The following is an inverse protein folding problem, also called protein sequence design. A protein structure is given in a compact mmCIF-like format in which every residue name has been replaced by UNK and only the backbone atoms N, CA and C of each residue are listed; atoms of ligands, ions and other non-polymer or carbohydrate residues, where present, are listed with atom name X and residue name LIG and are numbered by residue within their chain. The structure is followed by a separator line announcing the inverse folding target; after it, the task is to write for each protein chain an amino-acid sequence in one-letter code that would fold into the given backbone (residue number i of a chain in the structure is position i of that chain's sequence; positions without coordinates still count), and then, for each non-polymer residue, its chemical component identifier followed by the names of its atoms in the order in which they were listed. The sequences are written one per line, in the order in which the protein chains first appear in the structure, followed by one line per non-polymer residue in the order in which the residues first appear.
data_IF_632945674411
#
_entry.id   IF_632945674411
#
_cell.length_a   1.000
_cell.length_b   1.000
_cell.length_c   1.000
_cell.angle_alpha   90.00
_cell.angle_beta   90.00
_cell.angle_gamma   90.00
#
_symmetry.space_group_name_H-M   'P 1'
#
loop_
_entity.id
_entity.type
_entity.pdbx_description
1 polymer ?
#
# COMPACT_ATOMS: atom_id res chain seq x y z
N UNK A 1 1.56 -15.32 6.64
CA UNK A 1 0.81 -15.03 7.79
C UNK A 1 -0.44 -15.93 7.57
N UNK A 2 -0.24 -17.40 7.86
CA UNK A 2 -0.48 -18.44 7.72
C UNK A 2 -1.25 -19.04 8.98
N UNK A 3 -2.46 -19.39 9.47
CA UNK A 3 -3.84 -19.22 8.72
C UNK A 3 -4.50 -18.22 9.58
N UNK A 4 -5.16 -17.31 8.58
CA UNK A 4 -6.40 -16.01 8.16
C UNK A 4 -7.65 -16.71 9.18
N UNK A 5 -7.82 -18.11 9.00
CA UNK A 5 -8.99 -18.89 9.24
C UNK A 5 -9.20 -19.56 10.47
N UNK A 6 -7.76 -19.44 11.33
CA UNK A 6 -7.96 -19.76 12.96
C UNK A 6 -8.45 -18.73 13.88
N UNK A 7 -9.34 -17.56 13.44
CA UNK A 7 -10.00 -16.68 14.27
C UNK A 7 -10.90 -16.01 13.20
N UNK A 8 -12.20 -15.54 13.94
CA UNK A 8 -13.23 -14.70 13.42
C UNK A 8 -13.15 -13.67 13.76
N UNK A 9 -12.00 -13.15 14.62
CA UNK A 9 -11.53 -11.86 14.85
C UNK A 9 -10.88 -10.73 13.84
N UNK A 10 -11.11 -9.86 13.17
CA UNK A 10 -10.81 -9.11 12.02
C UNK A 10 -9.96 -7.97 12.30
N UNK A 11 -9.52 -7.80 14.03
CA UNK A 11 -9.03 -6.39 14.00
C UNK A 11 -7.48 -6.62 13.60
N UNK A 12 -6.96 -7.78 12.89
CA UNK A 12 -6.17 -7.53 12.56
C UNK A 12 -5.92 -7.46 11.36
N UNK A 13 -7.01 -6.97 10.41
CA UNK A 13 -6.98 -6.46 8.93
C UNK A 13 -6.52 -4.94 9.53
N UNK A 14 -7.13 -3.96 10.20
CA UNK A 14 -6.85 -2.77 10.62
C UNK A 14 -7.48 -2.33 11.84
N UNK A 15 -7.27 -0.65 11.83
CA UNK A 15 -7.90 -0.41 13.17
C UNK A 15 -7.70 1.82 12.69
N UNK A 16 -8.36 2.39 13.52
CA UNK A 16 -8.47 3.98 13.21
C UNK A 16 -7.88 4.27 14.34
N UNK A 17 -7.07 4.78 14.75
CA UNK A 17 -6.17 5.25 15.99
C UNK A 17 -6.96 6.98 15.71
N UNK A 18 -7.72 7.40 16.53
CA UNK A 18 -8.77 8.57 16.37
C UNK A 18 -7.68 9.63 17.26
N UNK A 19 -7.26 9.10 18.36
CA UNK A 19 -6.39 9.49 18.93
C UNK A 19 -5.32 10.28 18.35
N UNK A 20 -4.64 10.04 17.21
CA UNK A 20 -3.62 10.57 16.38
C UNK A 20 -3.95 12.07 16.31
N UNK A 21 -2.70 12.91 16.32
CA UNK A 21 -2.67 14.30 16.14
C UNK A 21 -2.48 14.45 14.32
N UNK A 22 -2.27 13.99 13.78
CA UNK A 22 -2.71 13.68 12.44
C UNK A 22 -3.51 13.25 11.50
N UNK A 23 -4.98 12.68 12.21
CA UNK A 23 -5.93 12.12 11.69
C UNK A 23 -7.20 13.15 11.45
N UNK A 24 -7.59 13.26 10.69
CA UNK A 24 -7.49 12.55 9.37
C UNK A 24 -5.87 12.86 8.39
N UNK A 25 -5.29 11.59 8.36
CA UNK A 25 -4.01 11.75 7.61
C UNK A 25 -4.06 12.03 6.06
N UNK A 26 -5.38 11.48 5.47
CA UNK A 26 -5.18 12.08 3.95
C UNK A 26 -6.55 12.54 3.93
N UNK A 27 -6.95 13.58 2.51
CA UNK A 27 -7.90 13.89 2.41
C UNK A 27 -8.95 12.88 1.44
N UNK A 28 -10.10 12.40 1.13
CA UNK A 28 -10.84 11.93 0.68
C UNK A 28 -10.64 10.44 0.84
N UNK A 29 -10.66 10.08 1.41
CA UNK A 29 -10.96 8.80 2.46
C UNK A 29 -12.24 8.60 3.06
N UNK A 30 -13.67 7.89 2.19
CA UNK A 30 -14.66 7.96 2.76
C UNK A 30 -15.00 6.93 3.42
N UNK A 31 -14.63 5.66 3.83
CA UNK A 31 -14.34 5.10 4.87
C UNK A 31 -13.23 4.80 6.51
N UNK A 32 -13.37 4.34 7.22
CA UNK A 32 -12.57 3.92 8.76
C UNK A 32 -11.33 4.12 7.82
N UNK A 33 -10.30 5.01 8.36
CA UNK A 33 -8.62 4.87 8.52
C UNK A 33 -8.27 3.41 8.55
N UNK A 34 -7.47 2.86 7.82
CA UNK A 34 -6.65 1.89 8.43
C UNK A 34 -5.25 2.46 8.96
N UNK A 35 -5.08 2.82 10.13
CA UNK A 35 -3.52 3.06 10.68
C UNK A 35 -2.80 1.96 10.52
N UNK A 36 -2.71 0.85 10.38
CA UNK A 36 -1.89 -0.44 10.46
C UNK A 36 -1.01 -0.16 9.06
N UNK A 37 -1.31 0.64 7.97
CA UNK A 37 -0.06 1.01 6.90
C UNK A 37 -0.48 2.57 6.85
N UNK A 38 -0.16 3.22 8.09
CA UNK A 38 0.25 4.77 7.98
C UNK A 38 1.75 4.76 7.02
N UNK A 39 2.82 3.50 7.30
CA UNK A 39 3.79 3.66 6.72
C UNK A 39 3.24 2.38 5.31
N UNK A 40 3.45 2.61 4.15
CA UNK A 40 2.99 1.79 2.94
C UNK A 40 3.16 0.96 2.92
N UNK A 41 3.39 -0.34 3.25
CA UNK A 41 3.58 -1.33 2.81
C UNK A 41 4.44 -2.22 1.62
N UNK A 42 4.19 -1.40 0.37
CA UNK A 42 4.06 -1.28 -1.30
C UNK A 42 5.21 -0.26 -0.73
N UNK A 43 5.95 0.48 -0.33
CA UNK A 43 6.94 1.58 -0.48
C UNK A 43 8.19 1.23 -1.34
N UNK A 44 8.62 -0.05 -1.11
CA UNK A 44 9.65 -0.43 -1.69
C UNK A 44 9.37 -1.81 -2.88
N UNK A 45 8.06 -2.01 -3.69
CA UNK A 45 7.47 -2.27 -4.37
C UNK A 45 6.99 -1.43 -5.56
N UNK A 46 6.65 -2.32 -6.75
CA UNK A 46 5.71 -1.78 -7.60
C UNK A 46 4.23 -1.87 -7.35
N UNK A 47 3.70 -0.83 -7.51
CA UNK A 47 2.46 -0.52 -6.88
C UNK A 47 1.50 0.38 -7.35
N UNK A 48 -0.32 0.04 -7.77
CA UNK A 48 -0.70 1.27 -8.57
C UNK A 48 -1.04 2.15 -8.06
N UNK A 49 -0.70 2.69 -6.42
CA UNK A 49 -0.97 4.12 -6.36
C UNK A 49 -0.35 5.16 -7.12
N UNK A 50 -1.00 6.41 -6.56
CA UNK A 50 -0.65 7.63 -6.89
C UNK A 50 0.72 8.17 -6.40
N UNK A 51 2.15 7.76 -6.57
CA UNK A 51 3.36 8.16 -6.26
C UNK A 51 3.81 9.02 -7.26
N UNK A 52 4.74 9.90 -6.56
CA UNK A 52 5.51 11.16 -7.25
C UNK A 52 7.09 10.68 -6.77
N UNK A 53 7.79 10.47 -7.97
CA UNK A 53 9.45 10.35 -6.93
C UNK A 53 10.07 11.13 -6.35
N UNK A 54 10.91 11.31 -6.15
CA UNK A 54 12.00 12.15 -5.10
C UNK A 54 13.15 11.65 -4.55
N UNK A 55 14.34 12.73 -4.73
CA UNK A 55 15.60 12.49 -4.08
C UNK A 55 16.03 12.73 -2.95
N UNK A 56 16.03 11.65 -2.25
CA UNK A 56 16.03 12.02 -0.91
C UNK A 56 17.56 12.86 -0.32
N UNK A 57 17.94 13.17 0.45
CA UNK A 57 19.03 14.08 1.12
C UNK A 57 20.18 13.40 1.26
N UNK A 58 19.78 12.18 0.94
CA UNK A 58 21.61 11.11 1.07
C UNK A 58 21.77 10.47 -0.84
N UNK A 59 20.75 11.05 -1.29
CA UNK A 59 20.79 10.67 -3.21
C UNK A 59 19.95 9.75 -3.18
N UNK A 60 19.73 9.27 -2.61
CA UNK A 60 18.38 7.86 -3.13
C UNK A 60 17.22 7.98 -3.82
N UNK A 61 16.57 7.59 -4.35
CA UNK A 61 15.33 7.94 -5.32
C UNK A 61 14.29 6.94 -3.96
N UNK A 62 13.12 7.64 -4.12
CA UNK A 62 11.93 7.64 -3.34
C UNK A 62 10.81 7.55 -3.51
N UNK A 63 9.49 6.90 -2.94
CA UNK A 63 8.17 7.17 -3.34
C UNK A 63 7.58 8.21 -2.61
N UNK A 64 7.37 9.22 -2.98
CA UNK A 64 6.51 10.38 -2.57
C UNK A 64 4.62 9.68 -2.44
N UNK A 65 4.41 9.21 -1.45
CA UNK A 65 2.62 8.30 -1.71
C UNK A 65 2.07 9.24 -0.34
N UNK A 66 1.78 10.82 -0.06
CA UNK A 66 1.02 11.34 0.26
C UNK A 66 0.14 11.73 -0.19
N UNK A 67 0.06 11.68 -1.51
CA UNK A 67 -1.55 11.66 -2.50
C UNK A 67 -2.08 10.48 -2.46
N UNK A 68 -1.49 9.27 -1.97
CA UNK A 68 -2.43 7.58 -2.15
C UNK A 68 -3.34 7.34 -0.81
N UNK A 69 -4.35 6.45 -1.15
CA UNK A 69 -5.86 6.76 -0.38
C UNK A 69 -5.86 5.22 -0.28
N UNK A 70 -5.44 4.62 -1.33
CA UNK A 70 -5.56 3.11 -1.47
C UNK A 70 -5.57 2.39 -0.05
N UNK A 71 -4.09 2.13 0.66
CA UNK A 71 -4.34 1.58 1.99
C UNK A 71 -4.79 1.88 3.31
N UNK A 72 -5.65 3.33 3.24
CA UNK A 72 -6.53 3.96 4.04
C UNK A 72 -7.74 3.78 4.00
N UNK A 73 -8.37 3.37 2.44
CA UNK A 73 -9.90 3.61 2.89
C UNK A 73 -10.71 2.41 3.01
N UNK A 74 -11.02 1.54 4.60
CA UNK A 74 -11.31 0.84 4.92
C UNK A 74 -10.28 -0.12 4.79
N UNK A 75 -10.88 -0.82 6.15
CA UNK A 75 -9.69 -1.64 7.15
C UNK A 75 -9.42 -3.28 6.09
N UNK A 76 -11.02 -3.90 5.67
CA UNK A 76 -11.14 -4.90 4.60
C UNK A 76 -10.68 -4.97 3.54
N UNK A 77 -10.98 -3.41 2.36
CA UNK A 77 -10.55 -3.01 1.59
C UNK A 77 -9.00 -3.41 1.48
N UNK A 78 -8.30 -2.39 2.14
CA UNK A 78 -6.75 -1.76 2.51
C UNK A 78 -6.19 -3.38 2.50
N UNK A 79 -6.68 -4.26 4.05
CA UNK A 79 -5.67 -5.27 4.06
C UNK A 79 -5.77 -6.23 2.43
N UNK A 80 -6.99 -6.29 2.13
CA UNK A 80 -6.84 -7.70 0.90
C UNK A 80 -6.26 -7.45 -0.44
N UNK A 81 -6.21 -5.39 -0.56
CA UNK A 81 -5.36 -4.96 -1.56
C UNK A 81 -3.82 -5.44 -1.14
N UNK A 82 -3.88 -5.11 0.28
CA UNK A 82 -1.91 -4.84 0.45
C UNK A 82 -1.83 -6.29 0.56
N UNK A 83 -2.55 -7.39 0.75
CA UNK A 83 -1.82 -8.36 0.95
C UNK A 83 -1.54 -9.53 -0.81
N UNK A 84 -2.99 -8.87 -1.43
CA UNK A 84 -2.71 -9.08 -3.25
C UNK A 84 -1.68 -8.71 -3.58
N UNK A 85 -1.22 -7.47 -3.38
CA UNK A 85 0.35 -6.90 -3.74
C UNK A 85 1.33 -7.60 -3.30
N UNK A 86 1.44 -7.73 -2.15
CA UNK A 86 2.89 -8.56 -0.96
C UNK A 86 2.46 -10.15 -1.69
N UNK A 87 1.56 -10.79 -1.66
CA UNK A 87 1.30 -12.04 -2.91
C UNK A 87 2.94 -12.33 -3.96
N UNK A 88 3.35 -11.33 -4.55
CA UNK A 88 4.17 -11.42 -5.55
C UNK A 88 4.68 -9.74 -6.09
N UNK A 89 5.64 -9.74 -5.02
CA UNK A 89 6.27 -8.14 -4.66
C UNK A 89 7.24 -7.98 -5.91
N UNK A 90 6.88 -7.42 -6.84
CA UNK A 90 8.44 -6.89 -7.57
C UNK A 90 8.51 -5.61 -7.32
N UNK A 91 10.13 -5.49 -7.23
CA UNK A 91 11.17 -4.40 -6.30
C UNK A 91 10.77 -3.52 -7.19
N UNK A 92 10.52 -2.20 -6.86
CA UNK A 92 10.19 -0.74 -7.30
C UNK A 92 11.98 -0.17 -7.89
N UNK A 93 11.94 0.16 -9.27
CA UNK A 93 13.30 0.44 -9.96
C UNK A 93 13.97 1.92 -9.57
N UNK A 94 13.00 2.59 -8.85
CA UNK A 94 12.93 4.39 -8.95
C UNK A 94 12.37 5.03 -10.42
N UNK A 95 11.29 4.42 -11.26
CA UNK A 95 10.74 4.85 -12.40
C UNK A 95 9.91 5.88 -11.76
N UNK A 96 9.27 6.82 -12.33
CA UNK A 96 8.40 7.54 -12.29
C UNK A 96 6.65 6.63 -12.50
N UNK A 97 5.76 6.95 -11.65
CA UNK A 97 4.29 6.14 -12.07
C UNK A 97 3.52 6.43 -13.43
N UNK A 98 3.27 5.43 -13.73
CA UNK A 98 2.31 5.56 -15.43
C UNK A 98 0.91 5.59 -15.04
N UNK A 99 0.55 6.33 -16.69
CA UNK A 99 -0.68 6.60 -16.80
C UNK A 99 -1.14 5.74 -18.07
N UNK A 100 -1.91 4.59 -17.81
CA UNK A 100 -2.48 3.97 -16.56
C UNK A 100 -1.46 3.65 -15.32
N UNK A 101 -2.12 3.58 -14.27
CA UNK A 101 -1.10 2.79 -13.67
C UNK A 101 -0.98 1.23 -13.55
N UNK A 102 0.35 1.34 -12.76
CA UNK A 102 1.43 -0.13 -13.03
C UNK A 102 0.17 -0.82 -12.69
N UNK A 103 0.14 -1.99 -13.59
CA UNK A 103 -0.06 -3.39 -13.55
C UNK A 103 0.27 -4.18 -12.53
N UNK A 104 -0.63 -5.52 -11.58
CA UNK A 104 0.50 -6.53 -10.86
C UNK A 104 0.38 -7.39 -12.46
N UNK A 105 1.64 -8.14 -12.18
CA UNK A 105 2.31 -8.83 -13.28
C UNK A 105 1.06 -10.14 -13.36
N UNK A 106 1.01 -10.26 -14.63
CA UNK A 106 0.54 -11.75 -14.80
C UNK A 106 0.83 -12.86 -14.18
N UNK A 107 0.24 -14.23 -14.02
CA UNK A 107 1.01 -15.13 -13.25
C UNK A 107 2.02 -15.65 -13.97
N UNK A 108 1.91 -16.32 -15.54
CA UNK A 108 2.89 -16.95 -16.40
C UNK A 108 3.80 -15.96 -17.16
N UNK A 109 4.20 -14.76 -16.63
CA UNK A 109 5.28 -13.52 -16.71
C UNK A 109 6.32 -13.58 -15.80
N UNK A 110 5.73 -14.09 -14.10
CA UNK A 110 6.82 -14.19 -13.05
C UNK A 110 7.54 -15.57 -13.16
N UNK A 111 7.19 -16.37 -14.07
CA UNK A 111 7.85 -17.95 -13.81
C UNK A 111 9.02 -17.77 -15.07
N UNK A 112 9.70 -16.73 -15.55
CA UNK A 112 10.32 -16.50 -16.69
C UNK A 112 11.99 -15.79 -15.94
N UNK A 113 11.61 -15.60 -14.86
CA UNK A 113 12.94 -14.98 -14.43
C UNK A 113 14.01 -15.38 -13.86
#
# INVERSE_FOLDING_TARGET
MEPKDTTYNEAFKGFTNTACPFYPCHKGVEREFNCLFCYCPLIAYECPGPYKVFTDKHGLKRKDCSDCTLPHNGYRQSWNFIQKWLERPVVWDGHEQTSPPVQRPREDETERG
#
